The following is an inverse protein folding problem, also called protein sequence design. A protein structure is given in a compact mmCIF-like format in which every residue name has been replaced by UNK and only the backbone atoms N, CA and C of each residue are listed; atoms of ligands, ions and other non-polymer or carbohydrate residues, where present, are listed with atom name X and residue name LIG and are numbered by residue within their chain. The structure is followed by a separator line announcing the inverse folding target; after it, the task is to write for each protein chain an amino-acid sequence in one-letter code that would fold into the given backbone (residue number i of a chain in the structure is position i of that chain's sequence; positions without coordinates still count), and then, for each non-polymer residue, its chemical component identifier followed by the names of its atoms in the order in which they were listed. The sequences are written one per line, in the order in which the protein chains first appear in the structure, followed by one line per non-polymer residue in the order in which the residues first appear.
data_IF_551326027473
#
_entry.id   IF_551326027473
#
_cell.length_a   1.000
_cell.length_b   1.000
_cell.length_c   1.000
_cell.angle_alpha   90.00
_cell.angle_beta   90.00
_cell.angle_gamma   90.00
#
_symmetry.space_group_name_H-M   'P 1'
#
loop_
_entity.id
_entity.type
_entity.pdbx_description
1 polymer ?
#
# COMPACT_ATOMS: atom_id res chain seq x y z
N UNK A 1 2.18 -20.91 2.35
CA UNK A 1 1.94 -19.72 1.94
C UNK A 1 1.66 -18.68 3.03
N UNK A 2 1.60 -17.76 3.81
CA UNK A 2 0.55 -16.86 4.40
C UNK A 2 -0.32 -16.19 3.25
N UNK A 3 -1.65 -16.07 3.15
CA UNK A 3 -2.48 -15.84 2.18
C UNK A 3 -2.44 -14.63 2.46
N UNK A 4 -2.31 -13.31 1.66
CA UNK A 4 -1.94 -11.77 2.27
C UNK A 4 -3.60 -11.53 1.68
N UNK A 5 -3.96 -11.00 3.14
CA UNK A 5 -5.27 -10.33 3.14
C UNK A 5 -5.64 -9.16 2.43
N UNK A 6 -5.69 -8.89 0.95
CA UNK A 6 -5.52 -7.59 0.62
C UNK A 6 -7.06 -7.01 0.26
N UNK A 7 -6.77 -5.62 0.53
CA UNK A 7 -7.79 -4.79 0.94
C UNK A 7 -7.36 -3.55 -0.23
N UNK A 8 -8.50 -3.11 -1.12
CA UNK A 8 -8.41 -1.94 -2.28
C UNK A 8 -9.05 -1.03 -1.49
N UNK A 9 -7.88 -0.06 -1.97
CA UNK A 9 -8.46 1.38 -1.73
C UNK A 9 -10.15 2.03 -2.05
N UNK A 10 -10.68 2.64 -1.17
CA UNK A 10 -12.03 3.10 -1.49
C UNK A 10 -11.97 4.17 -2.63
N UNK A 11 -10.59 4.73 -2.83
CA UNK A 11 -10.24 5.89 -4.13
C UNK A 11 -10.29 4.95 -4.88
N UNK A 12 -10.37 3.83 -5.41
CA UNK A 12 -10.05 2.90 -6.61
C UNK A 12 -11.88 2.73 -7.00
N UNK A 13 -12.59 4.15 -7.15
CA UNK A 13 -13.49 4.35 -8.11
C UNK A 13 -13.32 4.07 -9.43
N UNK A 14 -14.96 3.96 -10.09
CA UNK A 14 -15.11 3.91 -11.66
C UNK A 14 -14.60 4.91 -12.17
N UNK A 15 -14.01 5.76 -12.27
CA UNK A 15 -13.40 7.06 -12.84
C UNK A 15 -11.90 7.36 -12.12
N UNK A 16 -11.34 6.63 -11.21
CA UNK A 16 -10.42 6.72 -10.93
C UNK A 16 -8.92 6.34 -11.86
N UNK A 17 -8.32 6.79 -12.07
CA UNK A 17 -6.89 6.77 -12.78
C UNK A 17 -6.24 5.50 -12.02
N UNK A 18 -6.01 5.60 -10.68
CA UNK A 18 -5.12 4.83 -9.35
C UNK A 18 -5.75 4.35 -8.82
N UNK A 19 -5.50 2.70 -8.90
CA UNK A 19 -6.27 2.21 -8.11
C UNK A 19 -4.97 1.27 -7.24
N UNK A 20 -5.02 1.19 -6.13
CA UNK A 20 -3.83 0.04 -4.99
C UNK A 20 -4.73 -0.28 -4.19
N UNK A 21 -4.24 -1.61 -4.09
CA UNK A 21 -3.98 -2.71 -3.12
C UNK A 21 -3.22 -2.71 -1.68
N UNK A 22 -3.60 -3.07 -0.91
CA UNK A 22 -2.89 -2.96 0.60
C UNK A 22 -2.53 -4.65 1.16
N UNK A 23 -1.56 -5.02 1.61
CA UNK A 23 -1.98 -6.52 2.61
C UNK A 23 -0.92 -5.71 3.32
N UNK A 24 -1.69 -5.94 5.08
CA UNK A 24 -0.67 -5.72 6.28
C UNK A 24 -0.57 -7.22 7.04
N UNK A 25 0.45 -7.39 7.32
CA UNK A 25 0.70 -8.71 8.40
C UNK A 25 1.81 -7.86 9.40
N UNK A 26 2.53 -9.04 10.61
CA UNK A 26 2.92 -8.29 11.50
C UNK A 26 3.95 -8.30 11.04
N UNK A 27 4.86 -8.68 10.08
CA UNK A 27 6.43 -8.13 9.38
C UNK A 27 6.51 -7.47 8.44
N UNK A 28 5.52 -7.29 7.77
CA UNK A 28 5.43 -5.99 6.53
C UNK A 28 4.08 -5.48 6.06
N UNK A 29 3.96 -4.55 5.72
CA UNK A 29 2.65 -4.21 4.72
C UNK A 29 3.36 -4.61 2.88
N UNK A 30 2.28 -4.49 2.22
CA UNK A 30 3.17 -5.00 0.90
C UNK A 30 1.72 -3.88 0.00
N UNK A 31 2.45 -3.60 -1.00
CA UNK A 31 1.77 -2.71 -1.90
C UNK A 31 1.41 -3.17 -3.17
N UNK A 32 0.26 -3.28 -3.88
CA UNK A 32 0.49 -3.25 -5.25
C UNK A 32 -0.33 -2.05 -6.07
N UNK A 33 -0.44 -2.14 -7.56
CA UNK A 33 -1.11 -2.00 -8.58
C UNK A 33 -2.78 -2.90 -8.36
N UNK A 34 -3.71 -2.71 -8.45
CA UNK A 34 -4.81 -3.50 -8.45
C UNK A 34 -4.90 -3.56 -9.99
N UNK A 35 -4.47 -2.96 -10.91
CA UNK A 35 -4.73 -2.50 -12.63
C UNK A 35 -3.36 -3.40 -13.25
N UNK A 36 -2.66 -3.49 -12.81
CA UNK A 36 -0.92 -4.42 -12.83
C UNK A 36 -0.38 -5.21 -11.95
N UNK A 37 -1.17 -6.50 -11.72
CA UNK A 37 -0.62 -7.44 -10.76
C UNK A 37 0.41 -7.77 -10.87
N UNK A 38 0.36 -8.25 -12.63
CA UNK A 38 2.52 -8.77 -12.95
C UNK A 38 3.08 -7.67 -12.74
N UNK A 39 3.06 -6.49 -12.74
CA UNK A 39 4.33 -5.71 -12.39
C UNK A 39 5.07 -5.70 -11.07
N UNK A 40 4.60 -6.57 -9.93
CA UNK A 40 4.76 -6.90 -8.90
C UNK A 40 4.29 -6.41 -7.55
N UNK A 41 4.97 -6.37 -6.44
CA UNK A 41 4.94 -5.82 -5.23
C UNK A 41 5.20 -5.18 -4.28
N UNK A 42 5.49 -4.14 -3.94
CA UNK A 42 6.01 -2.91 -3.28
C UNK A 42 6.09 -4.40 -1.73
N UNK A 43 7.04 -4.68 -0.89
CA UNK A 43 7.29 -5.13 0.17
C UNK A 43 7.62 -3.60 1.24
N UNK A 44 6.94 -3.46 2.19
CA UNK A 44 7.52 -2.59 2.88
C UNK A 44 7.53 -3.53 4.58
N UNK A 45 9.21 -3.38 4.90
CA UNK A 45 8.92 -3.79 6.12
C UNK A 45 8.17 -3.09 7.45
N UNK A 46 7.77 -3.55 8.62
CA UNK A 46 6.65 -2.76 9.41
C UNK A 46 7.23 -1.86 10.45
N UNK A 47 8.49 -1.53 10.90
CA UNK A 47 8.93 -0.21 10.97
C UNK A 47 9.17 0.69 10.37
N UNK A 48 9.33 0.75 9.16
CA UNK A 48 9.55 1.15 7.72
C UNK A 48 8.24 2.37 7.42
N UNK A 49 7.27 1.18 7.48
CA UNK A 49 5.59 1.77 7.49
C UNK A 49 5.22 2.47 8.05
N UNK A 50 5.45 2.12 9.54
CA UNK A 50 5.30 2.52 10.32
C UNK A 50 5.82 4.43 10.46
N UNK A 51 7.59 4.61 10.33
CA UNK A 51 7.74 5.86 9.71
C UNK A 51 7.66 6.45 8.80
N UNK A 52 7.61 5.87 7.35
CA UNK A 52 6.74 6.67 6.55
C UNK A 52 4.89 7.17 7.01
N UNK A 53 4.33 6.68 7.35
CA UNK A 53 2.69 7.07 7.48
C UNK A 53 3.17 8.54 8.80
N UNK A 54 3.80 8.32 9.52
CA UNK A 54 3.91 9.13 10.85
C UNK A 54 4.80 10.41 9.82
N UNK A 55 5.72 10.40 8.59
CA UNK A 55 6.15 11.68 8.00
C UNK A 55 4.86 12.05 7.03
N UNK A 56 4.31 11.24 6.23
CA UNK A 56 2.86 11.73 5.87
C UNK A 56 2.17 12.12 6.70
N UNK A 57 1.54 12.33 7.48
CA UNK A 57 0.64 12.65 8.92
C UNK A 57 1.09 13.93 9.13
N UNK A 58 2.72 14.22 9.31
CA UNK A 58 3.44 14.99 9.67
C UNK A 58 3.77 16.30 7.94
N UNK A 59 2.93 16.05 7.16
CA UNK A 59 3.38 17.06 5.77
C UNK A 59 4.05 16.84 5.85
N UNK A 60 5.54 16.06 6.25
CA UNK A 60 7.18 15.89 5.39
C UNK A 60 7.38 15.64 3.98
N UNK A 61 6.06 14.66 3.42
CA UNK A 61 6.24 14.71 2.55
C UNK A 61 5.28 15.27 0.82
N UNK A 62 4.39 16.50 1.53
CA UNK A 62 3.90 16.92 0.57
C UNK A 62 4.52 17.93 -0.61
N UNK A 63 5.60 17.57 -1.09
CA UNK A 63 6.14 18.48 -1.67
C UNK A 63 6.42 18.11 -2.86
#
# INVERSE_FOLDING_TARGET
MKDLNWRKSSRSGSGASNCVELAITESATYVRDTKDRDGGTLRVDQPAWASFLASLKAGRLDR
#
